data_IF_117864975175
#
_entry.id   IF_117864975175
#
_cell.length_a   1.000
_cell.length_b   1.000
_cell.length_c   1.000
_cell.angle_alpha   90.00
_cell.angle_beta   90.00
_cell.angle_gamma   90.00
#
_symmetry.space_group_name_H-M   'P 1'
#
loop_
_entity.id
_entity.type
_entity.pdbx_description
1 polymer ?
#
# COMPACT_ATOMS: atom_id res chain seq x y z
N UNK A 1 16.91 3.38 1.23
CA UNK A 1 17.00 3.31 2.49
C UNK A 1 17.00 4.55 3.25
N UNK A 2 16.02 4.66 4.29
CA UNK A 2 16.29 6.05 5.00
C UNK A 2 15.35 6.31 6.00
N UNK A 3 15.13 7.37 6.86
CA UNK A 3 14.03 8.25 7.39
C UNK A 3 14.39 9.39 6.84
N UNK A 4 13.17 10.05 7.50
CA UNK A 4 12.48 11.35 7.29
C UNK A 4 12.59 12.44 8.71
N UNK A 5 13.86 13.07 8.26
CA UNK A 5 14.12 14.13 9.60
C UNK A 5 12.85 14.64 9.55
N UNK A 6 12.58 14.84 11.33
CA UNK A 6 11.73 15.41 11.31
C UNK A 6 11.77 16.60 12.39
N UNK A 7 11.75 18.02 11.49
CA UNK A 7 12.34 19.37 11.90
C UNK A 7 11.63 19.82 13.67
N UNK A 8 11.13 19.29 13.77
CA UNK A 8 10.33 19.87 15.49
C UNK A 8 10.75 18.82 16.70
N UNK A 9 10.88 17.70 16.57
CA UNK A 9 11.11 16.82 17.04
C UNK A 9 13.11 16.80 16.92
N UNK A 10 13.43 16.76 16.27
CA UNK A 10 15.22 16.70 15.63
C UNK A 10 15.84 15.19 15.75
N UNK A 11 14.94 14.63 15.37
CA UNK A 11 15.29 13.01 14.72
C UNK A 11 14.56 12.66 13.70
N UNK A 12 15.55 11.17 13.22
CA UNK A 12 14.52 10.85 11.99
C UNK A 12 13.90 9.96 12.45
N UNK A 13 12.95 10.27 11.61
CA UNK A 13 11.55 8.98 12.07
C UNK A 13 11.60 7.99 11.18
N UNK A 14 12.19 6.27 11.05
CA UNK A 14 11.72 5.48 9.98
C UNK A 14 10.31 4.64 9.94
N UNK A 15 9.64 4.89 9.24
CA UNK A 15 8.64 4.05 9.23
C UNK A 15 8.81 3.04 8.46
N UNK A 16 7.47 2.30 8.80
CA UNK A 16 7.04 0.61 7.60
C UNK A 16 7.01 1.03 6.41
N UNK A 17 6.73 2.51 6.11
CA UNK A 17 6.99 2.69 4.51
C UNK A 17 8.83 2.67 3.87
N UNK A 18 9.23 3.30 4.83
CA UNK A 18 11.18 3.20 4.73
C UNK A 18 11.46 1.68 4.65
N UNK A 19 11.01 0.34 5.25
CA UNK A 19 11.52 -0.73 5.31
C UNK A 19 12.33 -1.42 3.68
N UNK A 20 13.30 -1.67 3.52
CA UNK A 20 14.23 -2.06 2.41
C UNK A 20 14.98 -3.46 2.55
N UNK A 21 15.04 -4.03 1.53
CA UNK A 21 16.01 -4.80 1.47
C UNK A 21 17.05 -4.66 0.19
N UNK A 22 18.10 -5.60 0.37
CA UNK A 22 19.52 -5.16 -0.37
C UNK A 22 20.16 -6.67 -0.25
N UNK A 23 21.25 -6.84 -1.42
CA UNK A 23 21.49 -8.16 -1.78
C UNK A 23 23.22 -7.77 -1.49
N UNK A 24 24.28 -8.69 -0.99
CA UNK A 24 25.08 -8.74 -1.06
C UNK A 24 25.87 -9.75 -1.84
N UNK A 25 27.07 -9.26 -2.45
CA UNK A 25 27.83 -10.41 -3.43
C UNK A 25 29.03 -10.89 -3.53
N UNK A 26 29.71 -11.81 -2.84
CA UNK A 26 30.63 -11.71 -2.62
C UNK A 26 32.27 -11.77 -3.77
N UNK A 27 32.62 -10.89 -4.39
CA UNK A 27 33.79 -10.95 -5.24
C UNK A 27 35.06 -11.06 -4.86
N UNK A 28 35.16 -12.23 -5.05
CA UNK A 28 36.96 -12.56 -5.52
C UNK A 28 37.78 -11.13 -5.75
N UNK A 29 38.78 -10.86 -4.34
CA UNK A 29 39.48 -9.36 -4.27
C UNK A 29 39.04 -8.40 -3.85
N UNK A 30 37.86 -8.67 -3.47
CA UNK A 30 36.55 -7.18 -3.31
C UNK A 30 35.73 -7.44 -2.30
N UNK A 31 35.93 -8.47 -1.65
CA UNK A 31 35.35 -8.89 -0.13
C UNK A 31 33.00 -8.80 -0.66
N UNK A 32 33.01 -9.00 0.17
CA UNK A 32 31.25 -8.53 0.29
C UNK A 32 30.52 -7.25 -0.10
N UNK A 33 30.15 -7.39 -1.44
CA UNK A 33 30.52 -5.40 -2.05
C UNK A 33 28.09 -5.75 -2.21
N UNK A 34 27.69 -4.73 -1.78
CA UNK A 34 26.08 -4.30 -2.06
C UNK A 34 26.17 -3.99 -3.01
N UNK A 35 24.69 -4.58 -3.32
CA UNK A 35 23.87 -4.38 -4.54
C UNK A 35 22.34 -4.40 -4.36
N UNK A 36 21.76 -3.82 -4.63
CA UNK A 36 20.46 -3.38 -4.89
C UNK A 36 19.81 -2.96 -6.04
N UNK A 37 18.99 -4.56 -6.59
CA UNK A 37 18.20 -4.92 -7.51
C UNK A 37 17.36 -3.97 -7.81
N UNK A 38 16.77 -3.12 -6.87
CA UNK A 38 15.36 -2.50 -6.81
C UNK A 38 15.75 -1.17 -7.77
N UNK A 39 14.64 -1.17 -9.27
CA UNK A 39 14.83 -0.15 -9.96
C UNK A 39 14.55 0.97 -9.28
N UNK A 40 15.30 2.48 -9.60
CA UNK A 40 15.22 3.55 -8.69
C UNK A 40 13.53 4.62 -9.03
N UNK A 41 12.52 3.88 -9.67
CA UNK A 41 11.46 5.02 -10.15
C UNK A 41 10.56 4.26 -8.84
N UNK A 42 10.37 3.11 -8.61
CA UNK A 42 9.43 2.31 -7.48
C UNK A 42 9.68 2.59 -6.25
N UNK A 43 10.87 2.87 -5.62
CA UNK A 43 11.52 2.49 -4.18
C UNK A 43 11.81 3.65 -3.65
N UNK A 44 11.81 5.09 -4.17
CA UNK A 44 11.41 6.41 -3.88
C UNK A 44 10.98 6.56 -2.48
N UNK A 45 11.56 6.61 -1.42
CA UNK A 45 10.44 6.57 0.13
C UNK A 45 9.02 7.44 -0.74
N UNK A 46 8.00 6.67 -0.29
CA UNK A 46 6.70 7.24 -0.62
C UNK A 46 6.96 8.24 0.83
N UNK A 47 7.64 9.20 1.44
CA UNK A 47 7.50 9.84 2.54
C UNK A 47 7.88 11.20 2.06
N UNK A 48 7.81 11.21 0.69
CA UNK A 48 7.88 12.82 0.09
C UNK A 48 6.79 13.39 -0.34
N UNK A 49 5.56 13.31 0.90
CA UNK A 49 4.86 14.19 1.22
C UNK A 49 5.21 15.78 1.07
N UNK A 50 5.46 16.33 0.22
CA UNK A 50 5.70 17.81 0.16
C UNK A 50 4.29 18.35 0.43
N UNK A 51 4.91 19.43 1.84
CA UNK A 51 3.51 19.98 1.83
C UNK A 51 2.82 20.29 3.13
N UNK A 52 1.45 21.53 3.35
CA UNK A 52 1.18 21.73 4.40
C UNK A 52 0.38 19.78 5.68
N UNK A 53 0.40 19.14 4.78
CA UNK A 53 0.16 17.74 5.52
C UNK A 53 1.44 17.07 6.30
N UNK A 54 2.59 17.34 5.86
CA UNK A 54 3.81 16.73 6.27
C UNK A 54 4.29 17.68 7.16
N UNK A 55 4.04 18.91 7.62
CA UNK A 55 3.80 20.23 8.41
C UNK A 55 3.60 19.34 9.69
N UNK A 56 2.01 19.14 9.41
CA UNK A 56 0.87 19.09 10.64
C UNK A 56 1.79 17.37 11.21
N UNK A 57 1.67 16.34 10.45
CA UNK A 57 2.43 15.56 10.76
C UNK A 57 3.53 15.15 11.34
N UNK A 58 4.41 15.80 11.14
CA UNK A 58 5.92 16.00 12.15
C UNK A 58 5.75 16.77 12.99
N UNK A 59 4.73 17.64 13.32
CA UNK A 59 4.19 18.18 14.44
C UNK A 59 3.84 17.24 15.38
N UNK A 60 2.85 16.66 15.33
CA UNK A 60 1.75 15.82 15.77
C UNK A 60 2.42 14.87 16.19
N UNK A 61 3.88 13.79 15.26
CA UNK A 61 4.52 12.97 15.50
C UNK A 61 5.52 13.36 16.71
N UNK A 62 6.35 14.23 16.32
CA UNK A 62 6.87 15.27 17.47
C UNK A 62 6.69 15.30 19.02
N UNK A 63 5.40 15.52 19.01
CA UNK A 63 4.02 16.13 20.48
C UNK A 63 3.94 14.70 20.64
N UNK A 64 3.51 13.55 20.08
CA UNK A 64 3.21 12.23 20.82
C UNK A 64 4.16 11.26 21.04
N UNK A 65 5.76 11.72 20.62
CA UNK A 65 6.91 10.90 20.63
C UNK A 65 7.23 12.13 22.21
N UNK A 66 6.96 12.93 22.40
CA UNK A 66 7.47 13.97 23.50
C UNK A 66 6.65 13.53 25.04
N UNK A 67 5.35 13.33 24.55
CA UNK A 67 3.92 12.50 25.08
C UNK A 67 4.44 11.03 25.85
N UNK A 68 4.83 10.26 24.78
CA UNK A 68 4.95 9.20 25.09
C UNK A 68 6.05 9.03 25.92
N UNK A 69 7.25 9.75 26.02
CA UNK A 69 8.22 9.79 26.63
C UNK A 69 8.61 10.51 28.00
N UNK A 70 7.36 11.11 28.43
CA UNK A 70 7.10 12.10 29.47
C UNK A 70 5.25 11.75 30.07
N UNK A 71 4.74 10.91 29.38
CA UNK A 71 3.15 10.90 30.20
C UNK A 71 3.21 9.18 30.32
N UNK A 72 3.71 8.49 29.45
CA UNK A 72 3.30 6.86 29.31
C UNK A 72 4.37 6.43 30.13
N UNK A 73 4.72 6.82 31.15
CA UNK A 73 4.64 6.14 32.78
C UNK A 73 3.69 6.31 33.70
N UNK A 74 2.40 6.05 33.53
CA UNK A 74 1.24 6.43 33.99
C UNK A 74 0.62 7.21 34.26
N UNK A 75 -0.60 7.48 34.08
CA UNK A 75 -1.31 7.51 36.00
C UNK A 75 -2.76 7.48 35.46
N UNK A 76 -3.74 6.37 36.11
CA UNK A 76 -5.13 6.29 36.08
C UNK A 76 -5.84 7.10 36.76
N UNK A 77 -5.17 8.48 37.56
CA UNK A 77 -5.78 9.05 38.02
C UNK A 77 -6.16 10.41 37.34
N UNK A 78 -5.45 10.64 36.07
CA UNK A 78 -6.90 11.78 35.12
C UNK A 78 -7.78 11.17 34.49
N UNK A 79 -8.32 10.08 34.42
CA UNK A 79 -9.54 9.42 33.93
C UNK A 79 -10.88 9.90 35.01
N UNK A 80 -10.00 9.77 36.44
CA UNK A 80 -11.47 10.40 37.61
C UNK A 80 -11.27 11.65 37.92
N UNK A 81 -10.82 12.24 37.45
CA UNK A 81 -11.12 13.68 37.03
C UNK A 81 -11.57 14.59 35.94
N UNK A 82 -11.57 13.91 35.08
CA UNK A 82 -12.30 14.04 33.78
C UNK A 82 -13.95 13.92 33.90
N UNK A 83 -14.30 12.37 34.22
CA UNK A 83 -15.42 12.23 35.20
C UNK A 83 -16.23 13.34 35.58
N UNK A 84 -15.46 13.73 37.35
CA UNK A 84 -16.03 14.60 37.92
C UNK A 84 -16.15 15.99 37.51
N UNK A 85 -15.70 16.56 36.42
CA UNK A 85 -15.65 17.60 36.07
C UNK A 85 -16.73 17.61 34.95
N UNK A 86 -17.18 16.88 34.13
CA UNK A 86 -18.67 16.59 33.90
C UNK A 86 -19.67 16.67 34.17
N UNK A 87 -19.39 15.67 35.47
CA UNK A 87 -20.82 15.29 36.81
C UNK A 87 -20.94 17.14 37.40
N UNK A 88 -20.07 17.68 37.51
CA UNK A 88 -19.98 19.11 38.35
C UNK A 88 -20.59 19.99 37.27
N UNK A 89 -20.26 19.70 36.08
CA UNK A 89 -20.89 20.55 35.17
C UNK A 89 -22.51 20.40 34.65
N UNK A 90 -22.58 18.97 34.48
CA UNK A 90 -24.18 18.86 34.14
C UNK A 90 -25.10 18.80 35.62
N UNK A 91 -24.40 19.00 36.52
CA UNK A 91 -25.23 19.54 37.92
C UNK A 91 -25.19 20.79 38.22
N UNK A 92 -24.39 21.63 37.74
CA UNK A 92 -24.75 22.88 37.93
C UNK A 92 -25.69 23.35 36.61
N UNK A 93 -26.18 22.92 35.56
CA UNK A 93 -27.24 23.30 34.27
C UNK A 93 -28.18 22.91 35.29
N UNK A 94 -28.34 21.84 35.85
CA UNK A 94 -29.78 21.02 36.71
C UNK A 94 -30.16 22.12 37.83
N UNK A 95 -29.44 22.98 38.38
CA UNK A 95 -29.91 23.79 39.93
C UNK A 95 -29.65 25.08 39.33
N UNK A 96 -29.66 25.67 38.03
CA UNK A 96 -29.93 27.15 38.22
C UNK A 96 -30.89 27.48 36.91
N UNK A 97 -31.72 27.30 37.04
CA UNK A 97 -32.97 28.24 36.43
C UNK A 97 -32.63 29.66 36.41
N UNK A 98 -31.43 30.23 35.94
CA UNK A 98 -31.53 31.69 36.21
C UNK A 98 -30.88 32.09 34.39
N UNK A 99 -30.97 31.26 33.82
CA UNK A 99 -30.58 31.76 32.23
C UNK A 99 -30.86 32.65 31.37
N UNK A 100 -32.46 32.76 31.94
CA UNK A 100 -33.34 33.84 31.26
C UNK A 100 -33.28 35.14 32.10
N UNK A 101 -32.53 35.65 32.70
CA UNK A 101 -32.03 37.43 33.20
C UNK A 101 -30.92 37.72 32.88
N UNK A 102 -30.52 38.13 31.66
CA UNK A 102 -29.12 38.42 31.65
C UNK A 102 -29.07 39.22 29.73
N UNK A 103 -28.68 40.34 29.68
CA UNK A 103 -29.03 40.88 27.81
C UNK A 103 -28.60 40.76 26.62
N UNK A 104 -29.42 39.93 26.23
CA UNK A 104 -29.30 38.94 24.86
C UNK A 104 -29.26 40.30 23.38
N UNK A 105 -27.66 40.48 23.57
CA UNK A 105 -27.40 42.07 22.77
C UNK A 105 -26.56 41.91 22.39
N UNK A 106 -25.29 41.27 22.21
CA UNK A 106 -24.09 41.69 21.82
C UNK A 106 -24.22 40.81 20.61
N UNK A 107 -23.82 41.25 19.25
CA UNK A 107 -24.01 41.21 17.62
C UNK A 107 -23.03 40.23 17.64
N UNK A 108 -21.92 40.57 18.26
CA UNK A 108 -20.54 39.86 18.27
C UNK A 108 -20.02 38.40 18.72
N UNK A 109 -21.01 37.51 19.47
CA UNK A 109 -21.68 36.47 20.09
C UNK A 109 -21.91 35.69 19.48
N UNK A 110 -23.15 36.37 18.19
CA UNK A 110 -23.86 35.57 17.43
C UNK A 110 -22.96 35.43 16.18
N UNK A 111 -22.28 36.59 16.10
CA UNK A 111 -21.06 36.60 14.90
C UNK A 111 -20.14 35.07 14.80
N UNK A 112 -19.34 34.99 15.93
CA UNK A 112 -18.72 34.00 16.33
C UNK A 112 -19.43 32.35 16.56
N UNK A 113 -20.44 32.28 17.11
CA UNK A 113 -21.13 31.30 16.42
C UNK A 113 -21.33 30.88 14.95
N UNK A 114 -22.07 31.93 13.91
CA UNK A 114 -22.24 31.74 12.94
C UNK A 114 -20.48 31.00 12.11
N UNK A 115 -19.93 32.01 12.46
CA UNK A 115 -18.44 31.63 11.80
C UNK A 115 -17.77 30.40 11.90
N UNK A 116 -18.34 30.04 13.26
CA UNK A 116 -18.00 28.71 13.27
C UNK A 116 -18.45 27.10 13.50
N UNK A 117 -19.67 27.51 12.86
CA UNK A 117 -20.27 26.77 12.70
C UNK A 117 -20.41 26.54 10.77
N UNK A 118 -20.11 27.61 10.43
CA UNK A 118 -19.57 27.82 8.62
C UNK A 118 -18.06 27.17 8.69
N UNK A 119 -17.07 27.34 9.48
CA UNK A 119 -15.74 26.47 9.17
C UNK A 119 -16.50 25.12 9.33
N UNK A 120 -17.03 24.68 10.25
CA UNK A 120 -17.59 23.65 10.44
C UNK A 120 -18.23 22.55 9.24
N UNK A 121 -18.77 23.44 9.00
CA UNK A 121 -19.62 23.12 7.44
C UNK A 121 -18.71 22.78 6.46
N UNK A 122 -17.58 23.94 5.68
CA UNK A 122 -16.75 23.82 5.23
C UNK A 122 -15.36 22.73 5.19
N UNK A 123 -15.40 22.26 6.41
CA UNK A 123 -14.21 21.37 6.81
C UNK A 123 -14.65 19.73 6.38
N UNK A 124 -16.16 19.71 6.92
CA UNK A 124 -17.16 18.24 6.78
C UNK A 124 -17.23 18.44 5.26
N UNK A 125 -17.83 19.66 4.43
CA UNK A 125 -17.43 19.82 3.01
C UNK A 125 -16.16 18.70 1.91
N UNK A 126 -14.96 19.88 2.41
CA UNK A 126 -13.70 19.39 2.54
C UNK A 126 -13.40 17.92 2.38
N UNK A 127 -13.86 17.55 4.02
CA UNK A 127 -13.84 16.10 4.33
C UNK A 127 -13.91 15.25 3.26
N UNK A 128 -15.64 14.78 2.98
CA UNK A 128 -16.39 14.39 2.28
C UNK A 128 -15.69 14.86 0.51
N UNK A 129 -15.46 15.83 0.17
CA UNK A 129 -14.94 16.17 -1.15
C UNK A 129 -13.43 15.32 -1.51
N UNK A 130 -12.76 15.26 -0.30
CA UNK A 130 -11.26 14.39 -0.30
C UNK A 130 -12.05 12.97 -0.01
N UNK A 131 -12.81 12.81 0.19
CA UNK A 131 -13.57 11.09 0.56
C UNK A 131 -13.19 10.79 -1.15
N UNK A 132 -14.25 11.54 -1.73
CA UNK A 132 -14.90 11.22 -3.23
C UNK A 132 -13.78 10.99 -4.12
N UNK A 133 -12.47 11.76 -3.90
CA UNK A 133 -11.35 11.65 -4.71
C UNK A 133 -10.26 10.51 -4.38
N UNK A 134 -10.44 9.74 -3.16
CA UNK A 134 -9.91 8.92 -2.43
C UNK A 134 -10.51 7.74 -2.84
N UNK A 135 -11.94 7.55 -3.54
CA UNK A 135 -12.31 6.66 -3.77
C UNK A 135 -12.23 5.99 -5.09
N UNK A 136 -12.18 6.91 -6.49
CA UNK A 136 -11.87 6.60 -7.30
C UNK A 136 -9.92 6.11 -6.95
N UNK A 137 -9.05 6.56 -6.82
CA UNK A 137 -7.69 5.86 -6.35
C UNK A 137 -7.51 4.76 -5.92
N UNK A 138 -8.78 4.29 -4.84
CA UNK A 138 -8.80 2.85 -4.14
C UNK A 138 -9.15 1.80 -4.98
N UNK A 139 -10.14 2.21 -6.34
CA UNK A 139 -11.17 1.03 -7.41
C UNK A 139 -9.91 1.00 -8.34
N UNK A 140 -9.18 1.77 -8.07
CA UNK A 140 -7.78 1.49 -9.80
C UNK A 140 -6.64 0.95 -8.79
N UNK A 141 -6.66 0.94 -7.73
CA UNK A 141 -5.76 -0.38 -6.58
C UNK A 141 -6.14 -1.17 -6.80
N UNK A 142 -7.16 -1.78 -6.43
CA UNK A 142 -7.91 -2.39 -5.75
C UNK A 142 -8.24 -3.71 -7.38
N UNK A 143 -8.43 -3.26 -8.60
CA UNK A 143 -8.64 -3.63 -9.98
C UNK A 143 -7.13 -4.11 -10.51
N UNK A 144 -5.97 -3.45 -10.12
CA UNK A 144 -4.22 -4.08 -10.86
C UNK A 144 -4.38 -5.06 -9.58
N UNK A 145 -4.87 -5.07 -8.55
CA UNK A 145 -5.03 -5.98 -7.31
C UNK A 145 -4.82 -7.77 -7.79
N UNK A 146 -6.71 -7.68 -8.18
CA UNK A 146 -7.75 -8.34 -8.94
C UNK A 146 -6.87 -8.96 -10.10
N UNK A 147 -6.60 -8.11 -10.98
CA UNK A 147 -5.24 -8.65 -12.25
C UNK A 147 -3.91 -9.33 -12.17
N UNK A 148 -3.64 -8.92 -11.24
CA UNK A 148 -2.68 -9.46 -11.03
C UNK A 148 -2.47 -11.19 -9.99
N UNK A 149 -3.61 -10.83 -9.07
CA UNK A 149 -4.19 -12.54 -8.60
C UNK A 149 -4.44 -12.83 -9.92
N UNK A 150 -5.55 -12.94 -10.99
CA UNK A 150 -5.74 -13.54 -11.75
C UNK A 150 -4.31 -13.98 -12.59
N UNK A 151 -3.25 -13.09 -12.88
CA UNK A 151 -2.29 -13.80 -13.97
C UNK A 151 -1.52 -14.69 -13.28
N UNK A 152 -1.56 -14.58 -11.99
CA UNK A 152 -0.68 -15.73 -11.04
C UNK A 152 -1.11 -17.32 -11.24
N UNK A 153 -2.84 -17.31 -11.10
CA UNK A 153 -3.38 -18.58 -10.94
C UNK A 153 -3.49 -18.94 -12.67
N UNK A 154 -3.41 -17.70 -13.28
CA UNK A 154 -2.63 -18.55 -15.24
C UNK A 154 -1.74 -19.05 -15.13
N UNK A 155 -0.75 -18.27 -14.53
CA UNK A 155 0.82 -18.96 -14.89
C UNK A 155 0.95 -20.11 -13.93
N UNK A 156 0.40 -20.28 -12.77
CA UNK A 156 0.13 -21.81 -12.08
C UNK A 156 -0.38 -22.72 -12.56
N UNK A 157 -1.37 -22.70 -13.32
CA UNK A 157 -1.88 -23.60 -14.59
C UNK A 157 -0.70 -23.91 -15.55
N UNK A 158 -0.37 -22.77 -16.13
CA UNK A 158 1.03 -23.39 -17.09
C UNK A 158 1.89 -24.56 -16.64
N UNK A 159 2.46 -23.61 -14.97
CA UNK A 159 3.33 -24.71 -14.54
C UNK A 159 2.80 -26.11 -14.10
N UNK A 160 1.29 -26.29 -13.78
CA UNK A 160 1.28 -27.82 -13.74
C UNK A 160 1.03 -28.27 -14.98
N UNK A 161 0.92 -27.75 -16.15
CA UNK A 161 0.73 -28.52 -17.45
C UNK A 161 1.90 -28.62 -17.87
N UNK A 162 3.20 -27.71 -17.90
CA UNK A 162 4.54 -27.95 -18.02
C UNK A 162 4.98 -29.21 -16.90
N UNK A 163 4.85 -29.76 -15.88
CA UNK A 163 5.08 -30.58 -14.85
C UNK A 163 4.53 -31.44 -15.47
N UNK A 164 3.24 -31.72 -16.05
CA UNK A 164 2.65 -32.87 -16.74
C UNK A 164 3.35 -33.08 -17.93
N UNK A 165 4.04 -32.51 -19.05
CA UNK A 165 4.72 -32.80 -19.54
C UNK A 165 5.95 -33.00 -18.90
N UNK A 166 6.53 -33.08 -17.94
CA UNK A 166 8.08 -33.71 -17.57
C UNK A 166 8.98 -32.50 -17.79
N UNK A 167 8.59 -31.24 -17.93
CA UNK A 167 9.65 -30.29 -18.34
C UNK A 167 8.95 -29.04 -16.96
N UNK A 168 9.05 -29.40 -15.56
CA UNK A 168 9.12 -28.88 -14.27
C UNK A 168 9.82 -27.74 -14.65
N UNK A 169 9.40 -26.30 -13.71
CA UNK A 169 10.15 -25.30 -13.52
C UNK A 169 11.07 -25.52 -12.59
N UNK A 170 12.59 -25.21 -12.31
CA UNK A 170 12.99 -25.73 -10.73
C UNK A 170 12.94 -24.45 -9.98
N UNK A 171 12.80 -24.38 -8.84
CA UNK A 171 12.48 -23.15 -7.36
C UNK A 171 13.49 -22.15 -8.07
N UNK A 172 14.67 -22.69 -8.06
CA UNK A 172 15.46 -21.41 -8.14
C UNK A 172 16.11 -20.30 -9.64
N UNK A 173 14.68 -21.19 -10.73
CA UNK A 173 14.89 -20.43 -12.15
C UNK A 173 13.53 -19.39 -12.04
N UNK A 174 13.61 -18.42 -11.94
CA UNK A 174 12.60 -17.39 -12.63
C UNK A 174 11.84 -17.34 -14.07
N UNK A 175 10.12 -17.53 -14.07
CA UNK A 175 9.56 -17.59 -15.45
C UNK A 175 10.10 -17.50 -17.00
N UNK A 176 10.84 -16.14 -16.46
CA UNK A 176 11.79 -15.93 -18.12
C UNK A 176 13.01 -16.81 -18.57
N UNK A 177 13.38 -17.03 -17.39
CA UNK A 177 14.91 -17.61 -17.70
C UNK A 177 14.53 -19.01 -18.08
N UNK A 178 13.87 -19.78 -17.15
CA UNK A 178 12.93 -21.41 -17.80
C UNK A 178 12.56 -21.07 -19.06
N UNK A 179 11.69 -20.10 -19.51
CA UNK A 179 11.40 -20.36 -21.09
C UNK A 179 11.87 -19.60 -22.28
N UNK A 180 13.56 -19.20 -21.84
CA UNK A 180 14.76 -18.72 -22.73
C UNK A 180 15.29 -20.02 -22.13
N UNK A 181 15.50 -21.20 -21.46
CA UNK A 181 16.20 -22.14 -21.58
C UNK A 181 15.81 -23.42 -22.38
N UNK A 182 14.03 -23.52 -22.56
CA UNK A 182 13.81 -23.94 -23.21
C UNK A 182 14.03 -23.56 -24.60
N UNK A 183 14.02 -22.70 -24.93
CA UNK A 183 14.44 -22.10 -26.39
C UNK A 183 15.60 -22.15 -26.93
N UNK A 184 16.23 -22.05 -26.06
CA UNK A 184 17.79 -22.26 -25.94
C UNK A 184 17.86 -23.90 -26.35
N UNK A 185 17.45 -25.03 -25.61
CA UNK A 185 17.34 -26.05 -26.22
C UNK A 185 16.15 -26.41 -27.46
N UNK A 186 15.56 -25.33 -28.29
CA UNK A 186 14.99 -25.81 -29.27
C UNK A 186 13.59 -27.03 -29.05
N UNK A 187 13.28 -26.66 -27.42
CA UNK A 187 12.27 -27.69 -27.13
C UNK A 187 10.67 -27.40 -27.91
N UNK A 188 10.08 -27.96 -28.78
CA UNK A 188 8.75 -27.86 -29.43
C UNK A 188 7.51 -26.83 -28.72
N UNK A 189 7.60 -26.77 -27.38
CA UNK A 189 6.59 -26.29 -26.90
C UNK A 189 7.64 -24.43 -26.49
N UNK A 190 8.53 -23.95 -27.09
CA UNK A 190 9.41 -22.95 -26.14
C UNK A 190 8.90 -21.94 -26.71
N UNK A 191 8.41 -21.68 -28.07
CA UNK A 191 8.00 -20.54 -27.90
C UNK A 191 6.76 -20.01 -27.77
N UNK A 192 5.89 -21.23 -27.11
CA UNK A 192 4.58 -20.69 -26.73
C UNK A 192 4.91 -20.72 -25.62
N UNK A 193 5.49 -21.36 -24.56
CA UNK A 193 5.72 -21.08 -22.69
C UNK A 193 6.43 -20.06 -22.73
N UNK A 194 7.42 -19.16 -23.90
CA UNK A 194 7.56 -17.60 -24.03
C UNK A 194 6.90 -16.70 -23.68
N UNK A 195 5.53 -16.85 -24.87
CA UNK A 195 4.78 -16.04 -25.29
C UNK A 195 3.62 -16.15 -24.01
N UNK A 196 3.09 -16.71 -23.30
CA UNK A 196 2.73 -17.01 -22.03
C UNK A 196 3.32 -16.17 -20.91
N UNK A 197 4.42 -16.84 -21.38
CA UNK A 197 5.06 -16.44 -19.75
C UNK A 197 5.62 -14.67 -19.96
N UNK A 198 5.48 -14.03 -21.11
CA UNK A 198 5.57 -12.76 -21.22
C UNK A 198 4.50 -12.21 -20.83
N UNK A 199 3.28 -12.73 -21.45
CA UNK A 199 1.76 -12.00 -20.96
C UNK A 199 1.61 -12.02 -19.36
N UNK A 200 2.02 -13.00 -18.75
CA UNK A 200 1.99 -13.22 -17.18
C UNK A 200 3.44 -11.88 -16.65
N UNK A 201 4.30 -11.84 -17.44
CA UNK A 201 5.18 -10.75 -17.05
C UNK A 201 4.44 -9.16 -17.07
N UNK A 202 3.71 -9.48 -17.97
CA UNK A 202 3.51 -7.70 -18.68
C UNK A 202 2.51 -7.30 -17.77
N UNK A 203 1.47 -8.43 -17.60
CA UNK A 203 0.40 -7.82 -16.63
C UNK A 203 0.41 -8.00 -15.30
N UNK A 204 2.04 -8.78 -14.62
CA UNK A 204 2.27 -8.56 -13.29
C UNK A 204 2.65 -7.62 -12.86
N UNK A 205 4.09 -7.57 -13.77
CA UNK A 205 5.49 -6.54 -13.48
C UNK A 205 5.32 -5.18 -14.68
N UNK A 206 5.17 -5.21 -15.84
CA UNK A 206 4.74 -4.18 -17.10
C UNK A 206 3.51 -3.13 -16.85
N UNK A 207 2.52 -3.44 -15.87
CA UNK A 207 1.05 -2.74 -15.98
C UNK A 207 0.12 -2.55 -16.70
N UNK A 208 0.90 -3.72 -17.44
CA UNK A 208 -0.99 -4.08 -18.76
C UNK A 208 -1.92 -4.45 -17.65
N UNK A 209 -3.37 -3.76 -17.93
CA UNK A 209 -4.50 -4.67 -17.45
C UNK A 209 -4.22 -5.90 -18.61
N UNK A 210 -5.14 -6.80 -17.84
CA UNK A 210 -5.30 -8.76 -17.89
C UNK A 210 -6.94 -8.16 -18.34
N UNK A 211 -7.76 -8.33 -19.91
CA UNK A 211 -8.55 -8.39 -20.20
C UNK A 211 -9.20 -9.61 -19.90
N UNK A 212 -10.25 -10.42 -20.08
CA UNK A 212 -11.23 -11.34 -19.84
C UNK A 212 -10.80 -11.97 -21.40
N UNK A 213 -10.17 -11.34 -22.69
CA UNK A 213 -9.99 -12.13 -24.07
C UNK A 213 -8.67 -12.69 -24.22
N UNK A 214 -7.86 -12.32 -23.73
CA UNK A 214 -6.48 -12.62 -23.17
C UNK A 214 -6.18 -13.49 -22.37
N UNK A 215 -6.82 -13.27 -20.86
CA UNK A 215 -7.49 -14.08 -19.92
C UNK A 215 -7.70 -15.82 -20.45
N UNK A 216 -8.77 -15.76 -21.44
CA UNK A 216 -9.50 -16.86 -21.61
C UNK A 216 -8.95 -17.70 -22.74
N UNK A 217 -8.09 -16.63 -23.62
CA UNK A 217 -7.19 -17.24 -24.65
C UNK A 217 -5.80 -18.08 -23.79
N UNK A 218 -5.45 -17.37 -22.95
CA UNK A 218 -4.13 -18.40 -22.22
C UNK A 218 -4.89 -19.22 -21.68
N UNK A 219 -6.06 -19.11 -20.57
CA UNK A 219 -6.25 -20.35 -20.41
C UNK A 219 -6.39 -21.78 -21.45
N UNK A 220 -7.11 -21.69 -22.89
CA UNK A 220 -7.20 -22.20 -23.57
C UNK A 220 -5.83 -22.85 -24.14
N UNK A 221 -5.09 -21.60 -24.35
CA UNK A 221 -3.74 -22.39 -24.99
C UNK A 221 -3.36 -23.00 -23.80
N UNK A 222 -2.87 -22.67 -21.91
CA UNK A 222 -2.32 -23.59 -21.31
C UNK A 222 -3.30 -24.82 -21.33
N UNK A 223 -4.66 -24.95 -21.49
CA UNK A 223 -5.34 -26.40 -22.06
C UNK A 223 -4.27 -27.29 -22.81
N UNK A 224 -4.94 -27.04 -24.13
CA UNK A 224 -3.81 -27.24 -25.48
C UNK A 224 -2.55 -28.06 -24.57
N UNK A 225 -1.75 -26.63 -24.42
CA UNK A 225 -0.27 -27.11 -23.82
C UNK A 225 -0.32 -28.63 -22.65
N UNK A 226 -1.55 -29.03 -22.37
CA UNK A 226 -2.07 -29.92 -21.15
C UNK A 226 -2.38 -31.09 -21.91
N UNK A 227 -3.53 -31.04 -22.95
CA UNK A 227 -3.99 -32.47 -23.29
C UNK A 227 -3.45 -32.65 -24.75
N UNK A 228 -2.46 -32.16 -25.59
CA UNK A 228 -2.00 -32.84 -26.57
C UNK A 228 -0.91 -34.35 -25.90
N UNK A 229 -0.75 -35.20 -26.67
CA UNK A 229 0.11 -36.30 -26.28
C UNK A 229 1.24 -35.42 -26.40
N UNK A 230 2.13 -35.74 -25.57
CA UNK A 230 3.80 -36.00 -25.35
C UNK A 230 4.23 -36.48 -26.80
N UNK A 231 4.79 -36.39 -27.61
CA UNK A 231 4.62 -36.68 -29.29
C UNK A 231 5.69 -37.96 -28.87
N UNK A 232 5.30 -39.05 -28.90
CA UNK A 232 6.41 -39.95 -29.53
C UNK A 232 7.13 -40.17 -30.18
N UNK A 233 8.29 -39.59 -30.56
CA UNK A 233 9.00 -39.95 -32.21
C UNK A 233 10.25 -39.00 -31.53
N UNK A 234 11.20 -39.84 -31.00
CA UNK A 234 12.73 -39.83 -31.62
C UNK A 234 13.28 -41.60 -31.11
N UNK A 235 12.91 -42.10 -32.44
CA UNK A 235 13.30 -43.40 -32.70
C UNK A 235 14.70 -42.94 -33.10
#
# INVERSE_FOLDING_TARGET
>A
IGGTYNRFGHFYAVRQGDAHSWVEVYLPKKGWTRFDPTPPGNSAPRSELNGALAFVRDFVEASAQRWNRHVVGYDLQQQVGLLNSVSRTYSSVRSRSSFLSGPMGSPRRLGALAAGALLLALSIYWFRRSRRRRVETRTDTSHRMQATKRAMGLYELLEGALTKRGIPRPPSVPPLRHARNLQGMKHPLADEVLALTEIYLEVRFGGRELDLETARDFNLRVRALRDEPASAEAA
#
